data_IF_435127898918
#
_entry.id   IF_435127898918
#
_cell.length_a   1.000
_cell.length_b   1.000
_cell.length_c   1.000
_cell.angle_alpha   90.00
_cell.angle_beta   90.00
_cell.angle_gamma   90.00
#
_symmetry.space_group_name_H-M   'P 1'
#
loop_
_entity.id
_entity.type
_entity.pdbx_description
1 polymer ?
#
# COMPACT_ATOMS: atom_id res chain seq x y z
N UNK A 1 -9.26 -12.11 -8.06
CA UNK A 1 -10.72 -11.12 -7.47
C UNK A 1 -10.75 -10.44 -8.36
N UNK A 2 -12.33 -9.86 -8.53
CA UNK A 2 -12.86 -9.18 -8.95
C UNK A 2 -12.55 -7.97 -9.32
N UNK A 3 -12.46 -7.13 -10.40
CA UNK A 3 -12.82 -5.47 -10.07
C UNK A 3 -13.93 -4.94 -9.60
N UNK A 4 -14.76 -5.88 -9.94
CA UNK A 4 -16.30 -4.95 -9.35
C UNK A 4 -16.29 -5.79 -7.86
N UNK A 5 -15.59 -5.32 -6.60
CA UNK A 5 -15.81 -5.69 -5.19
C UNK A 5 -15.15 -4.93 -4.24
N UNK A 6 -15.19 -5.00 -3.12
CA UNK A 6 -15.28 -4.07 -2.35
C UNK A 6 -13.40 -4.01 -1.66
N UNK A 7 -13.08 -5.43 -1.86
CA UNK A 7 -11.69 -5.34 -2.23
C UNK A 7 -10.97 -4.93 -2.87
N UNK A 8 -11.42 -4.62 -4.01
CA UNK A 8 -10.51 -3.89 -4.98
C UNK A 8 -10.52 -2.33 -4.99
N UNK A 9 -12.21 -2.05 -4.19
CA UNK A 9 -11.89 -0.74 -3.59
C UNK A 9 -10.74 -0.21 -2.50
N UNK A 10 -11.03 -1.08 -1.91
CA UNK A 10 -10.07 -1.20 -0.28
C UNK A 10 -8.97 -0.92 -1.21
N UNK A 11 -8.22 -1.43 -1.39
CA UNK A 11 -7.01 -1.62 -2.37
C UNK A 11 -6.44 -0.28 -2.96
N UNK A 12 -7.77 0.21 -4.15
CA UNK A 12 -7.55 1.23 -4.84
C UNK A 12 -7.73 2.48 -3.47
N UNK A 13 -8.77 2.66 -3.01
CA UNK A 13 -8.42 3.85 -2.23
C UNK A 13 -7.54 4.10 -0.72
N UNK A 14 -6.89 2.57 -0.35
CA UNK A 14 -5.85 2.87 0.41
C UNK A 14 -4.83 3.51 -0.42
N UNK A 15 -4.22 2.81 -1.69
CA UNK A 15 -3.20 3.23 -2.41
C UNK A 15 -3.30 4.86 -2.71
N UNK A 16 -4.33 5.30 -3.12
CA UNK A 16 -4.68 6.67 -3.80
C UNK A 16 -4.43 7.69 -2.32
N UNK A 17 -5.47 7.28 -1.21
CA UNK A 17 -5.23 8.29 -0.16
C UNK A 17 -3.67 8.02 0.88
N UNK A 18 -2.98 7.09 0.07
CA UNK A 18 -1.18 6.93 0.38
C UNK A 18 -0.37 7.94 -0.39
N UNK A 19 -0.87 8.31 -1.62
CA UNK A 19 -0.17 8.98 -2.38
C UNK A 19 -0.46 10.69 -2.05
N UNK A 20 -2.11 10.69 -1.54
CA UNK A 20 -2.13 12.45 -1.11
C UNK A 20 -1.56 12.52 0.19
N UNK A 21 -1.62 11.25 1.28
CA UNK A 21 -1.23 11.81 2.44
C UNK A 21 0.48 12.33 1.78
N UNK A 22 0.92 11.49 1.12
CA UNK A 22 2.56 11.15 0.52
C UNK A 22 3.38 12.93 -0.28
N UNK A 23 2.23 13.26 -0.85
CA UNK A 23 1.81 14.84 -1.00
C UNK A 23 1.80 15.93 -0.32
N UNK A 24 1.25 15.47 0.72
CA UNK A 24 1.16 16.30 1.47
C UNK A 24 -0.28 17.51 1.35
N UNK A 25 -1.00 16.55 0.43
CA UNK A 25 -2.33 17.29 0.52
C UNK A 25 -3.45 16.51 1.37
N UNK A 26 -3.63 15.88 2.02
CA UNK A 26 -4.54 15.08 2.92
C UNK A 26 -2.97 15.11 4.08
N UNK A 27 -3.36 15.44 5.55
CA UNK A 27 -2.89 14.91 6.32
C UNK A 27 -2.37 13.65 7.07
N UNK A 28 -1.36 13.02 7.13
CA UNK A 28 -0.90 12.29 7.81
C UNK A 28 -1.13 12.10 8.92
N UNK A 29 -0.07 11.58 10.30
CA UNK A 29 -0.34 11.36 11.74
C UNK A 29 0.71 12.56 12.20
N UNK A 30 0.57 13.14 13.25
CA UNK A 30 1.32 14.01 13.87
C UNK A 30 3.19 13.16 14.05
N UNK A 31 3.75 13.62 13.36
CA UNK A 31 5.53 13.37 13.10
C UNK A 31 5.96 12.48 12.18
N UNK A 32 4.81 12.67 11.35
CA UNK A 32 5.03 12.08 9.80
C UNK A 32 4.70 12.87 8.72
N UNK A 33 5.93 13.12 8.29
CA UNK A 33 6.14 14.59 7.46
C UNK A 33 5.50 13.51 6.08
N UNK A 34 4.85 14.67 5.37
CA UNK A 34 5.07 14.30 3.82
C UNK A 34 6.36 14.12 3.06
N UNK A 35 5.78 13.14 1.59
CA UNK A 35 7.55 13.66 0.88
C UNK A 35 8.13 14.37 0.37
N UNK A 36 6.83 15.69 0.27
CA UNK A 36 7.25 16.78 0.29
C UNK A 36 7.79 17.99 0.71
N UNK A 37 7.77 17.51 1.92
CA UNK A 37 7.94 18.21 3.30
C UNK A 37 9.77 17.80 3.29
N UNK A 38 9.87 16.43 3.12
CA UNK A 38 11.12 15.77 3.45
C UNK A 38 12.07 16.54 2.50
N UNK A 39 11.50 17.03 0.92
CA UNK A 39 12.51 17.63 0.06
C UNK A 39 13.30 18.84 0.63
N UNK A 40 14.82 18.20 0.32
CA UNK A 40 15.49 20.14 0.34
C UNK A 40 16.29 20.07 -0.60
N UNK A 41 17.06 21.48 -0.33
CA UNK A 41 18.16 21.76 -1.71
C UNK A 41 19.80 20.93 -0.77
N UNK A 42 20.40 20.29 -2.08
CA UNK A 42 21.61 20.17 -1.46
C UNK A 42 22.50 20.82 -0.99
N UNK A 43 23.68 20.43 -0.07
CA UNK A 43 24.62 20.94 -0.09
C UNK A 43 25.32 21.90 -0.65
N UNK A 44 25.26 21.84 -2.55
CA UNK A 44 25.84 22.71 -3.55
C UNK A 44 25.00 23.97 -3.99
N UNK A 45 23.44 23.78 -2.89
CA UNK A 45 22.75 24.67 -3.44
C UNK A 45 21.56 24.47 -4.75
N UNK A 46 22.08 22.86 -5.62
CA UNK A 46 21.02 22.91 -6.33
C UNK A 46 19.76 21.53 -5.88
N UNK A 47 18.76 21.72 -6.64
CA UNK A 47 17.64 20.75 -6.33
C UNK A 47 18.02 19.14 -6.44
N UNK A 48 17.07 18.25 -5.39
CA UNK A 48 17.85 17.06 -5.60
C UNK A 48 16.79 16.91 -7.27
N UNK A 49 17.88 15.50 -7.79
CA UNK A 49 16.94 15.11 -8.96
C UNK A 49 15.75 14.63 -8.87
N UNK A 50 14.98 14.86 -10.08
CA UNK A 50 13.69 14.17 -10.19
C UNK A 50 13.72 12.84 -10.60
N UNK A 51 12.97 12.20 -9.36
CA UNK A 51 12.63 10.78 -9.96
C UNK A 51 11.18 10.22 -9.71
N UNK A 52 11.21 9.28 -10.60
CA UNK A 52 9.13 8.50 -10.75
C UNK A 52 9.35 7.56 -9.51
N UNK A 53 8.56 8.04 -8.18
CA UNK A 53 8.31 7.24 -6.92
C UNK A 53 7.51 6.49 -6.78
N UNK A 54 7.67 5.08 -6.68
CA UNK A 54 6.53 4.20 -6.22
C UNK A 54 6.60 3.60 -5.19
N UNK A 55 5.32 3.53 -4.46
CA UNK A 55 4.80 3.80 -3.23
C UNK A 55 3.77 1.92 -3.46
N UNK A 56 3.54 1.21 -2.36
CA UNK A 56 2.54 -0.05 -2.29
C UNK A 56 2.52 -0.50 -0.98
N UNK A 57 1.65 -1.13 -0.81
CA UNK A 57 1.39 -1.78 0.48
C UNK A 57 1.53 -3.42 0.30
N UNK A 58 2.22 -3.90 1.08
CA UNK A 58 2.62 -5.47 1.20
C UNK A 58 2.73 -5.89 2.37
N UNK A 59 2.78 -6.89 2.88
CA UNK A 59 2.30 -7.71 3.94
C UNK A 59 3.84 -7.74 4.73
N UNK A 60 3.34 -7.51 6.04
CA UNK A 60 4.48 -7.42 6.89
C UNK A 60 3.94 -8.58 8.57
N UNK A 61 4.14 -9.74 8.21
CA UNK A 61 3.97 -10.37 9.29
C UNK A 61 5.08 -11.21 9.57
N UNK A 62 5.05 -11.67 11.20
CA UNK A 62 5.98 -12.77 11.31
C UNK A 62 5.77 -14.11 11.10
N UNK A 63 6.98 -14.76 10.63
CA UNK A 63 6.59 -16.60 10.31
C UNK A 63 5.24 -16.99 11.47
N UNK A 64 4.02 -17.32 10.77
CA UNK A 64 2.81 -17.94 11.20
C UNK A 64 3.42 -19.16 12.31
N UNK A 65 3.16 -18.82 13.73
CA UNK A 65 2.72 -19.63 14.80
C UNK A 65 2.23 -20.77 14.27
N UNK A 66 2.59 -21.95 15.05
CA UNK A 66 1.52 -22.95 14.47
C UNK A 66 2.24 -23.91 16.15
N UNK A 67 1.27 -25.03 16.39
CA UNK A 67 1.13 -25.64 17.69
C UNK A 67 1.51 -27.19 16.87
N UNK A 68 2.34 -27.73 17.58
CA UNK A 68 3.09 -29.08 17.34
C UNK A 68 2.00 -30.30 16.65
N UNK A 69 0.50 -29.95 17.20
CA UNK A 69 -0.04 -30.68 16.14
C UNK A 69 -0.76 -30.24 15.13
N UNK A 70 -0.60 -29.31 15.19
CA UNK A 70 -1.40 -27.87 13.47
C UNK A 70 -2.40 -27.96 13.87
N UNK A 71 -3.32 -27.50 14.74
CA UNK A 71 -4.78 -27.04 14.93
C UNK A 71 -4.93 -25.85 15.61
N UNK A 72 -3.45 -24.95 15.69
CA UNK A 72 -3.84 -23.60 16.18
C UNK A 72 -2.54 -22.87 15.47
N UNK A 73 -3.07 -21.94 14.90
CA UNK A 73 -2.31 -21.20 14.44
C UNK A 73 -2.47 -19.76 14.50
N UNK A 74 -1.17 -18.99 14.76
CA UNK A 74 -1.07 -17.34 15.39
C UNK A 74 -0.38 -16.69 13.99
N UNK A 75 -1.54 -15.70 13.51
CA UNK A 75 -0.51 -14.78 12.53
C UNK A 75 -0.51 -13.62 13.62
N UNK A 76 1.28 -13.07 13.60
CA UNK A 76 1.83 -11.98 14.30
C UNK A 76 2.44 -10.75 13.00
N UNK A 77 2.67 -9.64 13.80
CA UNK A 77 3.10 -8.68 13.09
C UNK A 77 1.87 -7.63 13.20
N UNK A 78 2.56 -6.50 12.06
CA UNK A 78 1.79 -5.59 11.88
C UNK A 78 0.61 -5.63 10.60
N UNK A 79 1.14 -6.69 9.97
CA UNK A 79 0.26 -7.25 9.10
C UNK A 79 0.43 -6.45 7.51
N UNK A 80 0.41 -5.22 8.04
CA UNK A 80 0.67 -4.09 6.24
C UNK A 80 1.82 -3.60 6.85
N UNK A 81 2.95 -3.50 5.68
CA UNK A 81 4.14 -2.19 5.01
C UNK A 81 3.86 -1.76 4.32
N UNK A 82 4.38 -0.25 3.85
CA UNK A 82 5.04 0.05 2.94
C UNK A 82 6.15 -0.12 2.28
N UNK A 83 6.00 -0.45 1.00
CA UNK A 83 7.34 -0.56 -0.23
C UNK A 83 7.53 0.62 -0.49
N UNK A 84 8.60 1.49 -1.04
CA UNK A 84 9.20 2.15 -2.15
C UNK A 84 10.48 1.21 -3.26
N UNK A 85 9.87 2.14 -4.71
CA UNK A 85 11.11 1.72 -5.77
C UNK A 85 11.17 3.14 -6.10
N UNK A 86 12.67 3.38 -7.00
CA UNK A 86 12.46 4.80 -7.88
C UNK A 86 12.43 4.28 -9.62
N UNK A 87 11.82 4.84 -10.34
CA UNK A 87 12.02 4.58 -11.67
C UNK A 87 12.37 5.67 -12.20
N UNK A 88 12.76 5.38 -13.16
CA UNK A 88 13.91 6.69 -14.33
C UNK A 88 12.91 6.37 -15.62
N UNK A 89 12.10 7.38 -16.16
CA UNK A 89 12.14 7.72 -17.72
C UNK A 89 12.71 8.00 -18.70
N UNK A 90 12.96 6.65 -19.16
CA UNK A 90 14.06 6.36 -20.86
C UNK A 90 12.90 7.61 -21.59
N UNK A 91 13.93 7.85 -22.67
CA UNK A 91 14.11 8.87 -23.74
C UNK A 91 12.86 8.62 -24.47
N UNK A 92 12.42 7.41 -24.46
CA UNK A 92 11.06 6.97 -24.68
C UNK A 92 9.58 6.72 -24.22
N UNK A 93 10.01 6.96 -23.08
CA UNK A 93 8.54 7.42 -22.26
C UNK A 93 8.65 5.44 -21.12
N UNK A 94 9.54 4.47 -21.65
CA UNK A 94 9.56 3.65 -20.69
C UNK A 94 10.36 3.35 -19.30
N UNK A 95 9.48 3.26 -18.26
CA UNK A 95 9.96 3.28 -17.13
C UNK A 95 11.08 1.82 -16.80
N UNK A 96 12.08 2.21 -16.33
CA UNK A 96 13.60 1.71 -15.90
C UNK A 96 13.17 1.41 -14.56
N UNK A 97 13.32 0.36 -14.05
CA UNK A 97 13.59 0.06 -12.57
C UNK A 97 15.23 0.08 -12.18
N UNK A 98 15.06 1.00 -11.54
CA UNK A 98 16.95 0.85 -10.49
C UNK A 98 16.04 0.82 -9.31
N UNK A 99 17.12 -0.53 -9.24
CA UNK A 99 17.17 -0.67 -7.93
C UNK A 99 18.82 -0.21 -7.01
N UNK A 100 18.41 0.97 -6.35
CA UNK A 100 17.79 0.96 -4.78
C UNK A 100 16.72 2.27 -4.59
N UNK A 101 15.58 2.31 -4.23
CA UNK A 101 14.90 3.50 -3.73
C UNK A 101 15.61 4.70 -2.78
N UNK A 102 15.65 5.78 -3.65
CA UNK A 102 16.28 6.78 -3.27
C UNK A 102 15.95 7.09 -1.39
N UNK A 103 17.02 7.93 -0.34
CA UNK A 103 16.95 7.83 0.88
C UNK A 103 15.09 8.33 1.20
N UNK A 104 14.77 9.50 0.38
CA UNK A 104 13.93 10.53 0.98
C UNK A 104 12.63 9.61 0.65
N UNK A 105 12.31 8.86 -0.30
CA UNK A 105 11.77 8.27 -1.02
C UNK A 105 11.33 6.54 0.04
N UNK A 106 12.50 5.81 0.46
CA UNK A 106 12.43 5.29 1.84
C UNK A 106 12.45 5.33 2.72
N UNK A 107 12.42 6.81 3.52
CA UNK A 107 11.63 7.79 4.73
C UNK A 107 10.50 7.76 4.54
N UNK A 108 9.74 7.81 3.53
CA UNK A 108 8.39 8.05 3.78
C UNK A 108 7.57 6.72 3.93
N UNK A 109 7.87 5.58 2.95
CA UNK A 109 7.96 4.58 3.39
C UNK A 109 7.52 3.88 4.63
N UNK A 110 8.67 3.82 5.10
CA UNK A 110 9.36 3.25 6.55
C UNK A 110 8.65 4.09 7.70
N UNK A 111 8.57 5.05 7.30
CA UNK A 111 8.21 6.58 8.05
C UNK A 111 6.09 6.21 8.17
N UNK A 112 5.42 5.77 6.92
CA UNK A 112 4.48 5.66 6.81
C UNK A 112 3.95 3.62 7.39
N UNK A 113 5.15 2.84 7.53
CA UNK A 113 4.76 1.62 7.81
C UNK A 113 4.86 1.55 9.54
N UNK A 114 5.89 2.89 9.78
CA UNK A 114 6.29 2.97 11.54
C UNK A 114 4.91 3.50 12.30
N UNK A 115 4.32 4.55 11.56
CA UNK A 115 2.83 4.93 12.04
C UNK A 115 1.66 4.25 11.93
N UNK A 116 1.60 2.96 11.07
CA UNK A 116 0.62 2.62 10.48
C UNK A 116 -0.84 2.08 11.26
N UNK A 117 -0.12 2.01 13.13
CA UNK A 117 -1.20 1.46 13.82
C UNK A 117 -2.41 2.98 14.19
N UNK A 118 -1.78 4.11 13.97
CA UNK A 118 -1.79 5.65 13.94
C UNK A 118 -3.05 6.04 13.06
N UNK A 119 -2.05 5.70 11.65
CA UNK A 119 -3.30 6.35 10.50
C UNK A 119 -3.97 5.37 10.47
N UNK A 120 -4.10 3.84 10.52
CA UNK A 120 -5.21 2.81 10.76
C UNK A 120 -6.24 3.80 11.81
N UNK A 121 -6.30 4.14 12.43
CA UNK A 121 -7.05 4.63 13.46
C UNK A 121 -7.77 5.56 13.39
N UNK A 122 -6.98 6.84 12.64
CA UNK A 122 -7.67 8.14 11.98
C UNK A 122 -8.05 7.64 10.67
N UNK A 123 -8.06 6.69 9.86
CA UNK A 123 -8.65 6.72 8.55
C UNK A 123 -8.32 5.03 8.32
N UNK A 124 -10.14 4.29 8.65
CA UNK A 124 -10.38 3.16 8.75
C UNK A 124 -10.08 2.26 7.37
N UNK A 125 -9.74 2.93 6.71
CA UNK A 125 -9.54 2.37 5.16
C UNK A 125 -8.51 1.46 5.27
N UNK A 126 -7.01 1.79 5.84
CA UNK A 126 -5.97 1.10 6.23
C UNK A 126 -5.87 0.10 7.27
N UNK A 127 -7.26 0.01 8.55
CA UNK A 127 -7.65 -1.20 8.88
C UNK A 127 -8.40 -2.07 8.01
N UNK A 128 -9.17 -1.81 7.28
CA UNK A 128 -10.26 -2.90 6.11
C UNK A 128 -8.74 -2.99 5.62
N UNK A 129 -7.85 -2.39 4.89
CA UNK A 129 -6.53 -3.16 3.95
C UNK A 129 -6.01 -4.30 5.04
N UNK A 130 -5.75 -3.84 6.45
CA UNK A 130 -4.89 -5.02 7.22
C UNK A 130 -6.17 -6.24 6.97
N UNK A 131 -7.11 -5.96 7.30
CA UNK A 131 -8.18 -7.26 7.42
C UNK A 131 -8.33 -7.73 6.15
N UNK A 132 -8.31 -7.18 5.06
CA UNK A 132 -8.37 -7.74 3.43
C UNK A 132 -6.56 -9.00 3.70
N UNK A 133 -5.40 -8.51 4.54
CA UNK A 133 -4.19 -9.25 4.03
C UNK A 133 -4.61 -11.00 5.00
N UNK A 134 -5.12 -9.85 5.66
CA UNK A 134 -5.35 -11.19 7.45
C UNK A 134 -6.09 -12.30 6.69
N UNK A 135 -7.43 -11.56 5.98
CA UNK A 135 -8.24 -12.18 5.35
C UNK A 135 -7.11 -13.87 4.21
N UNK A 136 -6.58 -12.71 3.30
CA UNK A 136 -5.77 -13.46 2.09
C UNK A 136 -4.62 -14.77 2.89
N UNK A 137 -4.63 -13.76 4.02
CA UNK A 137 -2.69 -15.29 4.53
C UNK A 137 -3.99 -15.98 5.16
N UNK A 138 -5.18 -16.14 5.98
CA UNK A 138 -5.68 -16.88 6.57
C UNK A 138 -6.44 -18.11 5.49
N UNK A 139 -6.50 -17.30 3.98
CA UNK A 139 -7.32 -18.40 3.34
C UNK A 139 -6.27 -19.46 2.62
N UNK A 140 -4.96 -18.16 2.08
CA UNK A 140 -3.84 -19.04 2.33
C UNK A 140 -3.51 -20.61 3.15
N UNK A 141 -3.39 -20.08 4.64
CA UNK A 141 -3.19 -21.11 5.34
C UNK A 141 -3.84 -22.30 5.10
N UNK A 142 -5.26 -21.82 5.26
CA UNK A 142 -6.45 -22.87 4.88
C UNK A 142 -6.02 -23.58 3.71
N UNK A 143 -5.62 -23.44 2.73
CA UNK A 143 -5.55 -24.07 1.78
C UNK A 143 -4.03 -24.95 1.44
N UNK A 144 -2.77 -23.98 2.19
CA UNK A 144 -2.10 -25.18 2.05
C UNK A 144 -1.54 -26.10 3.50
N UNK A 145 -2.75 -26.09 4.50
CA UNK A 145 -2.23 -26.88 5.02
C UNK A 145 -3.31 -28.08 5.13
N UNK A 146 -4.44 -28.26 4.20
CA UNK A 146 -5.65 -28.95 4.11
C UNK A 146 -6.81 -28.95 4.87
N UNK A 147 -6.89 -27.40 5.82
CA UNK A 147 -7.61 -27.61 7.05
C UNK A 147 -9.21 -27.83 7.17
N UNK A 148 -9.35 -27.58 5.38
CA UNK A 148 -10.83 -28.07 4.99
C UNK A 148 -11.32 -29.64 5.22
N UNK A 149 -10.15 -30.58 4.51
CA UNK A 149 -9.95 -31.71 4.39
C UNK A 149 -10.26 -32.19 5.70
N UNK A 150 -8.99 -31.79 6.64
CA UNK A 150 -8.98 -31.68 8.50
C UNK A 150 -10.10 -32.29 9.04
N UNK A 151 -11.14 -31.39 9.06
CA UNK A 151 -12.25 -31.02 9.85
C UNK A 151 -13.45 -31.32 9.26
N UNK A 152 -13.34 -31.90 7.65
CA UNK A 152 -14.37 -32.75 6.85
C UNK A 152 -15.39 -31.54 6.75
N UNK A 153 -15.13 -29.94 6.42
CA UNK A 153 -15.67 -28.80 5.63
C UNK A 153 -15.42 -28.96 4.55
N UNK A 154 -16.65 -28.72 3.32
CA UNK A 154 -16.65 -28.94 2.01
C UNK A 154 -17.06 -27.42 1.01
N UNK A 155 -16.93 -26.22 2.15
CA UNK A 155 -16.78 -24.85 1.70
C UNK A 155 -18.33 -24.70 1.28
N UNK A 156 -19.40 -24.97 0.83
CA UNK A 156 -20.67 -25.19 0.59
C UNK A 156 -20.85 -23.44 -0.05
N UNK A 157 -21.47 -22.92 0.21
CA UNK A 157 -21.92 -21.46 0.09
C UNK A 157 -20.87 -20.61 -0.17
N UNK A 158 -19.66 -20.71 0.95
CA UNK A 158 -18.46 -19.57 0.92
C UNK A 158 -17.68 -19.87 -0.14
N UNK A 159 -17.35 -21.07 -0.99
CA UNK A 159 -16.82 -21.59 -1.98
C UNK A 159 -17.33 -21.49 -2.89
N UNK A 160 -19.12 -21.18 -3.75
CA UNK A 160 -19.43 -21.15 -4.81
C UNK A 160 -19.78 -19.32 -4.77
N UNK A 161 -18.88 -18.45 -5.35
CA UNK A 161 -19.04 -16.96 -5.87
C UNK A 161 -20.60 -16.74 -6.26
N UNK A 162 -21.49 -17.56 -7.37
CA UNK A 162 -22.56 -17.65 -7.77
C UNK A 162 -23.64 -17.95 -6.42
N UNK A 163 -23.32 -18.37 -5.56
CA UNK A 163 -24.24 -19.25 -5.17
C UNK A 163 -24.70 -18.12 -3.37
N UNK A 164 -23.35 -17.22 -3.38
CA UNK A 164 -23.01 -16.65 -2.37
C UNK A 164 -24.59 -14.54 -3.24
N UNK A 165 -24.35 -14.64 -4.09
CA UNK A 165 -25.10 -13.20 -4.90
C UNK A 165 -23.99 -12.16 -4.39
N UNK A 166 -23.07 -12.24 -4.26
CA UNK A 166 -22.15 -10.76 -3.97
C UNK A 166 -22.26 -9.29 -4.06
N UNK A 167 -23.04 -8.26 -3.68
CA UNK A 167 -23.04 -7.13 -4.11
C UNK A 167 -21.49 -6.86 -5.43
N UNK A 168 -22.16 -5.90 -6.51
CA UNK A 168 -21.27 -5.54 -7.38
C UNK A 168 -21.09 -4.18 -6.81
N UNK A 169 -19.68 -3.41 -6.89
CA UNK A 169 -19.27 -2.47 -6.48
C UNK A 169 -19.00 -1.49 -7.63
N UNK A 170 -19.03 -0.65 -8.01
CA UNK A 170 -18.70 0.54 -8.74
C UNK A 170 -17.54 1.14 -8.19
N UNK A 171 -16.33 0.95 -9.36
CA UNK A 171 -15.02 0.99 -8.86
C UNK A 171 -14.81 2.35 -9.90
N UNK A 172 -13.84 3.17 -9.65
CA UNK A 172 -13.62 4.61 -10.63
C UNK A 172 -12.08 3.49 -11.31
N UNK A 173 -12.21 3.93 -12.73
CA UNK A 173 -11.26 3.25 -13.82
C UNK A 173 -10.28 4.32 -13.82
N UNK A 174 -10.66 5.88 -13.41
CA UNK A 174 -9.87 6.92 -13.29
C UNK A 174 -9.56 7.69 -12.44
N UNK A 175 -8.86 8.29 -11.78
CA UNK A 175 -8.48 8.97 -10.49
C UNK A 175 -7.75 10.17 -11.14
N UNK A 176 -7.82 11.04 -10.42
CA UNK A 176 -7.26 13.08 -10.61
C UNK A 176 -6.04 12.69 -10.14
N UNK A 177 -4.87 13.18 -11.44
CA UNK A 177 -3.66 12.84 -11.37
C UNK A 177 -3.50 13.99 -9.68
N UNK A 178 -2.82 13.29 -8.51
CA UNK A 178 -2.37 14.19 -7.83
C UNK A 178 -1.08 15.24 -7.98
N UNK A 179 -1.32 16.25 -7.69
CA UNK A 179 -0.16 17.14 -7.71
C UNK A 179 -0.25 18.34 -6.81
N UNK A 180 1.11 18.27 -6.30
CA UNK A 180 1.15 19.49 -5.39
C UNK A 180 2.83 19.61 -5.36
N UNK A 181 3.21 20.93 -4.57
CA UNK A 181 4.49 21.77 -4.64
C UNK A 181 4.78 22.52 -3.65
N UNK A 182 6.12 22.77 -3.58
CA UNK A 182 6.67 23.36 -2.74
C UNK A 182 7.85 24.15 -3.37
N UNK A 183 8.01 25.38 -2.80
CA UNK A 183 9.20 26.63 -3.50
C UNK A 183 10.46 26.31 -2.25
N UNK A 184 11.29 25.98 -2.65
CA UNK A 184 12.60 26.19 -1.65
C UNK A 184 13.42 27.03 -2.16
N UNK A 185 13.68 27.64 -1.10
CA UNK A 185 14.90 28.96 -0.30
C UNK A 185 14.43 30.26 -1.84
N UNK A 186 12.77 30.56 -1.74
CA UNK A 186 12.39 30.83 -2.66
C UNK A 186 12.68 31.16 -4.62
N UNK A 187 13.58 30.23 -4.64
CA UNK A 187 13.78 29.88 -5.90
C UNK A 187 13.55 28.82 -6.77
N UNK A 188 13.55 27.75 -5.75
CA UNK A 188 13.08 26.33 -6.96
C UNK A 188 11.74 25.62 -6.84
N UNK A 189 11.15 25.44 -7.40
CA UNK A 189 10.05 24.55 -7.66
C UNK A 189 9.89 23.08 -7.75
N UNK A 190 9.59 22.55 -6.51
CA UNK A 190 10.04 21.42 -6.61
C UNK A 190 7.88 21.01 -6.70
N UNK A 191 7.75 20.19 -7.59
CA UNK A 191 6.45 19.38 -7.89
C UNK A 191 6.64 18.07 -7.94
N UNK A 192 5.61 17.85 -6.61
CA UNK A 192 5.46 16.00 -7.03
C UNK A 192 4.35 15.81 -7.60
N UNK A 193 4.37 14.47 -9.04
CA UNK A 193 3.02 14.79 -9.87
C UNK A 193 2.89 12.78 -9.73
N UNK A 194 1.73 12.34 -9.29
CA UNK A 194 1.21 10.91 -8.89
C UNK A 194 0.03 10.88 -9.36
N UNK A 195 0.38 9.91 -10.53
CA UNK A 195 -1.11 9.14 -10.88
C UNK A 195 -0.77 7.76 -11.69
N UNK A 196 -2.55 7.18 -11.63
CA UNK A 196 -2.61 5.56 -11.58
C UNK A 196 -2.39 4.94 -10.22
N UNK A 197 -3.31 4.08 -10.34
CA UNK A 197 -3.49 3.48 -8.94
C UNK A 197 -3.36 1.77 -9.56
N UNK A 198 -2.19 0.80 -9.70
CA UNK A 198 -2.29 -0.50 -9.80
C UNK A 198 -2.77 -1.62 -9.03
N UNK A 199 -3.37 -2.44 -9.03
CA UNK A 199 -3.32 -3.42 -8.73
C UNK A 199 -3.20 -4.58 -8.83
N UNK A 200 -2.11 -5.70 -8.61
CA UNK A 200 -1.62 -6.27 -9.25
C UNK A 200 -2.48 -7.73 -8.62
#
# INVERSE_FOLDING_TARGET
MSAHSHAAQVLLFADYHMKLIGMGIVDGIDGMPSYLETVQILADGSPPPMSILRWWFSMQYEPVGVTPARDFYSLRGQGVQVLSENEILAAQGKRIHTRPSDELNKQFADSFTAHFEEIAKRYPIYEELRNLFDIALILSLVEQEGLREQVGWHGTWFADRNALGLPRMDIPTTVETVVNHRILNRKYLVAGISGGVWID
#
